data_IF_807803402713
#
_entry.id   IF_807803402713
#
_cell.length_a   1.000
_cell.length_b   1.000
_cell.length_c   1.000
_cell.angle_alpha   90.00
_cell.angle_beta   90.00
_cell.angle_gamma   90.00
#
_symmetry.space_group_name_H-M   'P 1'
#
loop_
_entity.id
_entity.type
_entity.pdbx_description
1 polymer ?
#
# COMPACT_ATOMS: atom_id res chain seq x y z
N UNK A 1 -17.06 -31.79 -28.63
CA UNK A 1 -16.25 -31.09 -27.36
C UNK A 1 -16.82 -29.57 -26.96
N UNK A 2 -18.08 -29.32 -27.89
CA UNK A 2 -18.37 -28.22 -26.97
C UNK A 2 -19.96 -28.31 -25.55
N UNK A 3 -20.06 -29.46 -26.12
CA UNK A 3 -21.36 -29.80 -24.92
C UNK A 3 -21.38 -29.84 -23.64
N UNK A 4 -20.05 -29.80 -23.06
CA UNK A 4 -19.76 -29.65 -21.81
C UNK A 4 -19.50 -28.59 -20.74
N UNK A 5 -18.85 -27.51 -21.76
CA UNK A 5 -18.66 -26.19 -21.41
C UNK A 5 -20.55 -25.42 -21.82
N UNK A 6 -21.10 -25.67 -22.59
CA UNK A 6 -22.51 -25.80 -22.55
C UNK A 6 -23.17 -25.97 -20.77
N UNK A 7 -23.21 -26.95 -20.80
CA UNK A 7 -23.99 -26.98 -19.34
C UNK A 7 -23.81 -26.90 -18.11
N UNK A 8 -22.30 -26.03 -17.70
CA UNK A 8 -21.98 -25.06 -16.84
C UNK A 8 -22.22 -23.76 -17.08
N UNK A 9 -22.20 -23.73 -18.62
CA UNK A 9 -22.86 -22.05 -18.78
C UNK A 9 -24.33 -22.06 -19.01
N UNK A 10 -25.06 -23.45 -18.93
CA UNK A 10 -26.43 -23.18 -19.02
C UNK A 10 -27.27 -23.35 -17.85
N UNK A 11 -26.46 -23.94 -16.17
CA UNK A 11 -26.34 -23.74 -15.33
C UNK A 11 -26.58 -22.30 -15.02
N UNK A 12 -25.14 -21.64 -15.09
CA UNK A 12 -25.39 -20.22 -15.11
C UNK A 12 -26.42 -18.87 -15.44
N UNK A 13 -26.61 -19.37 -16.77
CA UNK A 13 -27.38 -18.78 -16.91
C UNK A 13 -28.84 -18.96 -16.62
N UNK A 14 -29.33 -20.00 -16.03
CA UNK A 14 -30.83 -20.56 -15.51
C UNK A 14 -30.65 -20.28 -14.41
N UNK A 15 -29.81 -20.13 -13.40
CA UNK A 15 -29.28 -19.96 -11.81
C UNK A 15 -28.41 -19.18 -11.07
N UNK A 16 -27.60 -18.02 -12.19
CA UNK A 16 -26.91 -17.22 -11.55
C UNK A 16 -27.24 -16.00 -10.00
N UNK A 17 -28.69 -16.18 -10.36
CA UNK A 17 -29.42 -15.26 -9.34
C UNK A 17 -29.59 -16.61 -7.75
N UNK A 18 -30.04 -17.33 -7.93
CA UNK A 18 -29.73 -18.54 -6.81
C UNK A 18 -28.36 -18.63 -5.88
N UNK A 19 -27.66 -18.65 -7.24
CA UNK A 19 -25.92 -19.07 -6.74
C UNK A 19 -25.57 -17.75 -6.03
N UNK A 20 -25.68 -16.96 -6.90
CA UNK A 20 -25.26 -15.17 -5.72
C UNK A 20 -25.71 -14.97 -4.86
N UNK A 21 -27.14 -15.63 -4.65
CA UNK A 21 -27.86 -15.31 -3.55
C UNK A 21 -27.13 -16.22 -2.15
N UNK A 22 -26.94 -16.84 -2.71
CA UNK A 22 -25.88 -18.31 -1.64
C UNK A 22 -24.36 -18.05 -1.08
N UNK A 23 -23.98 -17.14 -2.31
CA UNK A 23 -22.45 -16.63 -2.22
C UNK A 23 -22.47 -15.76 -1.55
N UNK A 24 -23.59 -14.90 -1.51
CA UNK A 24 -24.05 -13.42 -0.54
C UNK A 24 -24.20 -13.63 0.62
N UNK A 25 -24.92 -14.58 1.12
CA UNK A 25 -24.88 -15.31 2.63
C UNK A 25 -23.39 -15.89 3.38
N UNK A 26 -23.00 -16.32 2.20
CA UNK A 26 -21.90 -17.07 2.69
C UNK A 26 -20.37 -16.16 2.89
N UNK A 27 -20.86 -15.24 1.62
CA UNK A 27 -19.28 -14.06 2.29
C UNK A 27 -19.75 -12.83 2.87
N UNK A 28 -21.06 -12.83 3.39
CA UNK A 28 -21.11 -11.45 4.34
C UNK A 28 -21.18 -12.48 5.77
N UNK A 29 -20.94 -13.41 5.96
CA UNK A 29 -20.80 -14.19 7.21
C UNK A 29 -19.66 -14.82 7.62
N UNK A 30 -18.60 -14.94 6.73
CA UNK A 30 -17.60 -15.22 6.72
C UNK A 30 -16.22 -15.03 7.86
N UNK A 31 -15.57 -15.38 8.61
CA UNK A 31 -14.75 -14.68 9.17
C UNK A 31 -13.38 -14.19 8.91
N UNK A 32 -12.65 -14.47 7.01
CA UNK A 32 -12.36 -14.21 6.45
C UNK A 32 -12.76 -12.77 6.07
N UNK A 33 -14.32 -12.75 5.55
CA UNK A 33 -14.44 -11.36 4.85
C UNK A 33 -15.38 -10.38 5.99
N UNK A 34 -14.49 -9.97 7.25
CA UNK A 34 -15.45 -9.28 8.28
C UNK A 34 -16.27 -8.11 7.51
N UNK A 35 -15.38 -7.28 6.80
CA UNK A 35 -15.70 -5.84 6.20
C UNK A 35 -17.03 -6.25 5.24
N UNK A 36 -17.16 -6.96 4.30
CA UNK A 36 -18.56 -7.67 4.12
C UNK A 36 -19.68 -7.70 4.96
N UNK A 37 -19.39 -7.79 6.00
CA UNK A 37 -20.52 -7.88 6.95
C UNK A 37 -21.45 -6.91 7.15
N UNK A 38 -21.03 -5.79 6.78
CA UNK A 38 -21.88 -4.56 6.66
C UNK A 38 -22.63 -3.71 5.65
N UNK A 39 -21.70 -4.46 4.32
CA UNK A 39 -22.66 -4.30 3.52
C UNK A 39 -23.75 -4.38 2.90
N UNK A 40 -24.36 -3.87 1.97
CA UNK A 40 -26.00 -3.97 1.81
C UNK A 40 -25.81 -5.12 0.90
N UNK A 41 -26.31 -6.35 1.65
CA UNK A 41 -26.96 -7.58 0.87
C UNK A 41 -27.56 -7.53 -0.73
N UNK A 42 -28.29 -6.68 -0.96
CA UNK A 42 -28.69 -6.52 -2.33
C UNK A 42 -27.65 -6.17 -3.01
N UNK A 43 -27.11 -5.19 -3.10
CA UNK A 43 -25.38 -4.94 -3.32
C UNK A 43 -24.24 -5.48 -3.68
N UNK A 44 -24.45 -6.94 -2.66
CA UNK A 44 -23.77 -7.90 -2.84
C UNK A 44 -24.11 -9.24 -3.68
N UNK A 45 -25.67 -9.24 -3.53
CA UNK A 45 -25.96 -9.77 -4.44
C UNK A 45 -25.86 -9.74 -6.03
N UNK A 46 -26.36 -8.46 -6.52
CA UNK A 46 -26.21 -7.55 -7.77
C UNK A 46 -24.38 -8.28 -8.14
N UNK A 47 -23.53 -8.01 -7.15
CA UNK A 47 -22.38 -8.21 -7.34
C UNK A 47 -21.88 -9.69 -8.03
N UNK A 48 -22.47 -10.78 -7.28
CA UNK A 48 -22.20 -12.36 -7.70
C UNK A 48 -23.05 -12.18 -8.66
N UNK A 49 -24.60 -11.72 -9.37
CA UNK A 49 -24.92 -12.23 -10.56
C UNK A 49 -24.57 -11.63 -11.72
N UNK A 50 -23.64 -10.35 -11.75
CA UNK A 50 -22.75 -9.47 -12.25
C UNK A 50 -21.82 -10.51 -12.96
N UNK A 51 -21.27 -11.04 -11.65
CA UNK A 51 -19.65 -11.99 -12.28
C UNK A 51 -20.60 -13.07 -12.87
N UNK A 52 -21.13 -13.36 -12.17
CA UNK A 52 -22.02 -14.79 -13.86
C UNK A 52 -22.23 -14.64 -14.75
N UNK A 53 -23.15 -13.20 -15.21
CA UNK A 53 -23.11 -12.63 -16.47
C UNK A 53 -21.38 -12.34 -17.51
N UNK A 54 -20.71 -11.83 -17.06
CA UNK A 54 -19.74 -11.81 -17.00
C UNK A 54 -19.14 -13.06 -17.11
N UNK A 55 -18.80 -13.99 -16.97
CA UNK A 55 -18.56 -15.93 -17.02
C UNK A 55 -19.05 -16.32 -18.20
N UNK A 56 -20.19 -15.97 -17.99
CA UNK A 56 -21.13 -16.55 -19.48
C UNK A 56 -20.26 -15.55 -20.11
N UNK A 57 -20.08 -14.35 -20.26
CA UNK A 57 -19.30 -13.46 -21.54
C UNK A 57 -18.08 -14.33 -22.14
N UNK A 58 -17.40 -14.37 -21.24
CA UNK A 58 -15.79 -15.06 -21.49
C UNK A 58 -15.85 -16.23 -21.78
N UNK A 59 -16.80 -17.14 -21.80
CA UNK A 59 -16.94 -18.64 -22.17
C UNK A 59 -17.45 -18.68 -23.70
N UNK A 60 -17.64 -16.87 -23.93
CA UNK A 60 -17.70 -17.33 -25.45
C UNK A 60 -17.08 -16.30 -26.44
N UNK A 61 -16.14 -15.81 -25.43
CA UNK A 61 -15.20 -14.31 -26.27
C UNK A 61 -14.02 -15.32 -26.79
N UNK A 62 -13.30 -14.82 -27.95
CA UNK A 62 -12.17 -14.90 -28.54
C UNK A 62 -10.79 -14.67 -27.25
N UNK A 63 -11.23 -13.82 -26.91
CA UNK A 63 -9.80 -13.35 -25.61
C UNK A 63 -10.56 -13.26 -24.32
N UNK A 64 -10.98 -14.02 -23.82
CA UNK A 64 -11.29 -14.28 -22.45
C UNK A 64 -10.61 -13.27 -21.34
N UNK A 65 -9.62 -13.12 -21.25
CA UNK A 65 -8.63 -11.80 -20.67
C UNK A 65 -9.24 -9.92 -21.18
N UNK A 66 -9.23 -10.24 -22.20
CA UNK A 66 -9.34 -9.08 -22.12
C UNK A 66 -11.10 -8.35 -21.74
N UNK A 67 -11.76 -9.64 -21.99
CA UNK A 67 -13.56 -9.27 -21.78
C UNK A 67 -13.51 -9.19 -20.72
N UNK A 68 -12.51 -9.62 -20.00
CA UNK A 68 -12.72 -9.63 -17.84
C UNK A 68 -12.40 -8.28 -17.43
N UNK A 69 -11.78 -7.42 -18.31
CA UNK A 69 -10.81 -6.43 -17.94
C UNK A 69 -12.22 -5.12 -17.39
N UNK A 70 -12.83 -4.87 -17.95
CA UNK A 70 -14.03 -3.92 -17.67
C UNK A 70 -14.50 -4.00 -16.77
N UNK A 71 -15.15 -5.41 -17.03
CA UNK A 71 -16.08 -5.58 -14.84
C UNK A 71 -14.82 -5.63 -14.26
N UNK A 72 -14.04 -6.22 -14.35
CA UNK A 72 -12.47 -6.12 -13.11
C UNK A 72 -12.04 -5.24 -12.60
N UNK A 73 -12.53 -3.70 -13.54
CA UNK A 73 -11.77 -2.75 -13.40
C UNK A 73 -12.97 -2.11 -11.98
N UNK A 74 -14.31 -2.34 -12.76
CA UNK A 74 -15.62 -1.49 -12.04
C UNK A 74 -15.57 -1.65 -10.49
N UNK A 75 -15.30 -3.67 -10.30
CA UNK A 75 -15.25 -4.30 -9.30
C UNK A 75 -15.05 -4.06 -8.53
N UNK A 76 -13.29 -3.77 -8.97
CA UNK A 76 -11.94 -3.76 -7.83
C UNK A 76 -12.31 -1.77 -7.65
N UNK A 77 -12.66 -0.86 -8.61
CA UNK A 77 -13.30 0.14 -8.10
C UNK A 77 -14.40 0.29 -6.54
N UNK A 78 -15.21 -0.22 -7.12
CA UNK A 78 -16.29 0.22 -6.48
C UNK A 78 -15.97 -0.80 -4.76
N UNK A 79 -15.07 -1.57 -4.40
CA UNK A 79 -14.83 -2.18 -3.47
C UNK A 79 -13.58 -1.57 -2.74
N UNK A 80 -12.80 -1.02 -3.66
CA UNK A 80 -12.05 -0.13 -2.87
C UNK A 80 -12.59 1.35 -2.37
N UNK A 81 -13.48 1.91 -3.24
CA UNK A 81 -13.89 2.82 -2.56
C UNK A 81 -15.24 3.01 -1.69
N UNK A 82 -15.79 1.59 -1.39
CA UNK A 82 -16.62 1.18 -0.34
C UNK A 82 -15.46 0.68 1.04
N UNK A 83 -13.80 0.50 1.12
CA UNK A 83 -12.53 0.65 1.66
C UNK A 83 -12.63 -0.91 2.09
N UNK A 84 -13.32 -1.62 1.23
CA UNK A 84 -12.81 -3.41 1.30
C UNK A 84 -11.04 -3.75 1.54
N UNK A 85 -10.76 -3.86 2.09
CA UNK A 85 -9.45 -4.43 1.77
C UNK A 85 -9.18 -5.37 0.82
N UNK A 86 -7.83 -5.92 0.12
CA UNK A 86 -7.30 -6.33 -1.19
C UNK A 86 -7.60 -7.78 -0.57
N UNK A 87 -6.96 -7.70 0.51
CA UNK A 87 -7.29 -9.90 1.05
C UNK A 87 -9.02 -10.21 0.56
N UNK A 88 -9.95 -9.41 1.69
CA UNK A 88 -11.37 -9.83 1.58
C UNK A 88 -11.69 -9.54 0.10
N UNK A 89 -11.51 -8.72 -0.91
CA UNK A 89 -12.04 -8.85 -2.32
C UNK A 89 -11.58 -9.92 -3.08
N UNK A 90 -10.12 -10.09 -2.97
CA UNK A 90 -10.01 -11.41 -3.37
C UNK A 90 -10.25 -12.71 -2.75
N UNK A 91 -10.70 -13.22 -1.44
CA UNK A 91 -11.17 -14.13 -1.11
C UNK A 91 -12.57 -13.95 -1.40
N UNK A 92 -13.32 -12.73 -1.60
CA UNK A 92 -14.81 -12.78 -2.00
C UNK A 92 -14.77 -13.65 -3.19
N UNK A 93 -14.08 -13.67 -4.37
CA UNK A 93 -14.11 -14.26 -5.44
C UNK A 93 -13.45 -15.29 -5.21
N UNK A 94 -12.48 -15.94 -4.54
CA UNK A 94 -12.58 -17.29 -4.34
C UNK A 94 -13.95 -18.28 -3.93
N UNK A 95 -14.55 -17.69 -2.78
CA UNK A 95 -15.59 -18.12 -2.67
C UNK A 95 -16.85 -18.25 -3.57
N UNK A 96 -16.87 -16.93 -4.52
CA UNK A 96 -17.57 -16.62 -5.59
C UNK A 96 -17.53 -18.62 -6.51
N UNK A 97 -15.85 -18.71 -6.79
CA UNK A 97 -16.18 -19.92 -8.16
C UNK A 97 -16.44 -21.23 -6.97
N UNK A 98 -15.66 -21.37 -5.45
CA UNK A 98 -16.38 -22.56 -4.74
C UNK A 98 -17.95 -22.49 -4.63
N UNK A 99 -18.82 -21.72 -4.49
CA UNK A 99 -20.29 -21.29 -4.66
C UNK A 99 -20.74 -22.14 -6.05
N UNK A 100 -20.37 -21.65 -7.34
CA UNK A 100 -20.49 -22.18 -8.49
C UNK A 100 -20.52 -23.42 -8.15
N UNK A 101 -19.16 -24.17 -7.90
CA UNK A 101 -18.80 -26.10 -8.33
C UNK A 101 -19.91 -26.27 -7.58
N UNK A 102 -19.80 -25.99 -5.86
CA UNK A 102 -20.88 -26.71 -5.23
C UNK A 102 -22.06 -26.67 -5.57
N UNK A 103 -22.62 -25.71 -6.05
CA UNK A 103 -23.81 -25.50 -6.53
C UNK A 103 -23.79 -26.39 -7.75
N UNK A 104 -22.89 -27.06 -8.83
CA UNK A 104 -23.32 -27.62 -9.51
C UNK A 104 -23.14 -29.05 -9.63
N UNK A 105 -21.88 -29.70 -8.33
CA UNK A 105 -22.13 -30.84 -7.88
C UNK A 105 -23.38 -31.13 -7.22
N UNK A 106 -23.91 -30.24 -6.54
CA UNK A 106 -24.96 -30.23 -5.62
C UNK A 106 -26.30 -30.86 -6.88
N UNK A 107 -26.77 -30.59 -7.59
CA UNK A 107 -27.22 -30.04 -9.18
C UNK A 107 -27.05 -31.89 -9.51
N UNK A 108 -26.32 -32.55 -9.49
CA UNK A 108 -26.13 -33.65 -9.92
C UNK A 108 -25.50 -34.01 -11.03
N UNK A 109 -24.77 -32.67 -11.45
CA UNK A 109 -24.66 -32.58 -13.26
C UNK A 109 -23.59 -33.40 -13.55
N UNK A 110 -22.72 -34.38 -12.95
CA UNK A 110 -21.86 -35.18 -13.09
C UNK A 110 -21.80 -36.03 -12.25
N UNK A 111 -22.48 -37.41 -12.97
CA UNK A 111 -22.66 -38.45 -12.09
C UNK A 111 -21.98 -39.70 -12.96
N UNK A 112 -21.99 -39.42 -14.14
CA UNK A 112 -21.16 -40.46 -15.29
C UNK A 112 -19.46 -40.58 -15.53
N UNK A 113 -18.78 -41.56 -15.70
CA UNK A 113 -17.54 -41.87 -15.66
C UNK A 113 -17.07 -40.83 -16.86
N UNK A 114 -17.93 -41.10 -18.16
CA UNK A 114 -17.62 -39.99 -19.44
C UNK A 114 -17.72 -38.51 -19.07
N UNK A 115 -18.44 -37.81 -17.67
CA UNK A 115 -18.62 -36.68 -17.39
C UNK A 115 -17.95 -36.25 -16.60
N UNK A 116 -16.65 -37.26 -15.85
CA UNK A 116 -15.56 -36.80 -14.86
C UNK A 116 -14.61 -36.46 -16.21
N UNK A 117 -14.36 -36.81 -17.11
CA UNK A 117 -13.23 -36.16 -18.24
C UNK A 117 -13.16 -34.85 -18.45
N UNK A 118 -14.58 -34.76 -18.87
CA UNK A 118 -14.91 -33.42 -19.04
C UNK A 118 -15.42 -32.50 -18.16
N UNK A 119 -15.27 -33.11 -17.00
CA UNK A 119 -15.49 -32.40 -15.68
C UNK A 119 -14.26 -31.19 -15.48
N UNK A 120 -13.12 -32.51 -15.62
CA UNK A 120 -11.52 -31.77 -15.61
C UNK A 120 -11.45 -30.51 -16.83
N UNK A 121 -12.21 -30.71 -17.67
CA UNK A 121 -11.44 -29.61 -18.57
C UNK A 121 -12.70 -28.20 -18.69
N UNK A 122 -14.10 -28.64 -17.98
CA UNK A 122 -14.96 -27.30 -17.85
C UNK A 122 -14.16 -27.01 -16.41
N UNK A 123 -13.74 -27.36 -15.41
CA UNK A 123 -12.68 -27.01 -14.29
C UNK A 123 -11.73 -26.23 -14.52
N UNK A 124 -10.92 -26.98 -15.69
CA UNK A 124 -9.65 -25.88 -15.39
C UNK A 124 -10.00 -24.41 -16.56
N UNK A 125 -11.26 -24.26 -17.49
CA UNK A 125 -11.65 -23.57 -17.88
C UNK A 125 -12.20 -22.22 -17.06
N UNK A 126 -12.93 -22.64 -16.08
CA UNK A 126 -13.43 -22.06 -15.01
C UNK A 126 -12.22 -21.42 -14.49
N UNK A 127 -11.14 -22.05 -13.72
CA UNK A 127 -10.47 -21.48 -12.89
C UNK A 127 -9.75 -20.51 -13.57
N UNK A 128 -9.31 -21.21 -15.19
CA UNK A 128 -8.69 -19.63 -15.77
C UNK A 128 -9.41 -18.68 -15.70
N UNK A 129 -10.62 -18.52 -16.09
CA UNK A 129 -11.51 -17.47 -16.29
C UNK A 129 -11.59 -16.40 -14.57
N UNK A 130 -11.50 -17.38 -13.57
CA UNK A 130 -11.87 -16.46 -12.47
C UNK A 130 -10.07 -15.81 -11.90
N UNK A 131 -8.96 -16.93 -12.20
CA UNK A 131 -7.77 -16.56 -12.28
C UNK A 131 -7.28 -15.27 -13.19
N UNK A 132 -8.45 -14.64 -14.14
CA UNK A 132 -7.99 -13.77 -14.62
C UNK A 132 -8.70 -12.48 -14.35
N UNK A 133 -9.75 -12.53 -13.78
CA UNK A 133 -10.82 -11.74 -13.00
C UNK A 133 -9.96 -11.28 -11.95
N UNK A 134 -9.49 -12.58 -11.12
CA UNK A 134 -9.14 -12.34 -9.55
C UNK A 134 -7.51 -11.37 -10.03
N UNK A 135 -6.74 -11.65 -11.02
CA UNK A 135 -5.55 -10.83 -11.49
C UNK A 135 -5.98 -9.38 -11.53
N UNK A 136 -6.69 -9.53 -12.38
CA UNK A 136 -7.11 -8.31 -12.81
C UNK A 136 -7.83 -7.05 -11.65
N UNK A 137 -8.23 -7.95 -10.56
CA UNK A 137 -8.62 -6.73 -9.06
C UNK A 137 -7.29 -6.67 -8.81
N UNK A 138 -6.72 -7.49 -8.58
CA UNK A 138 -5.57 -7.27 -7.86
C UNK A 138 -4.40 -6.10 -7.91
N UNK A 139 -4.48 -6.45 -9.80
CA UNK A 139 -3.59 -4.39 -10.35
C UNK A 139 -4.23 -3.96 -10.05
N UNK A 140 -5.88 -3.90 -10.16
CA UNK A 140 -6.47 -2.69 -9.99
C UNK A 140 -6.42 -1.97 -8.90
N UNK A 141 -6.40 -2.97 -7.77
CA UNK A 141 -6.42 -2.63 -6.40
C UNK A 141 -5.01 -1.84 -6.25
N UNK A 142 -3.78 -2.56 -6.43
CA UNK A 142 -2.55 -2.18 -6.35
C UNK A 142 -2.18 -1.02 -7.19
N UNK A 143 -2.89 -0.67 -8.16
CA UNK A 143 -2.74 0.54 -8.76
C UNK A 143 -3.38 2.13 -8.33
N UNK A 144 -4.76 1.78 -7.34
CA UNK A 144 -5.48 2.86 -6.73
C UNK A 144 -4.56 3.06 -5.05
N UNK A 145 -4.06 1.68 -4.74
CA UNK A 145 -3.23 1.78 -3.73
C UNK A 145 -1.59 3.02 -4.38
N UNK A 146 -1.42 2.65 -5.10
CA UNK A 146 -0.11 3.33 -5.17
C UNK A 146 -0.65 5.14 -4.91
N UNK A 147 -1.68 5.23 -6.28
CA UNK A 147 -1.86 6.46 -6.43
C UNK A 147 -2.68 7.17 -5.27
N UNK A 148 -3.07 6.60 -4.05
CA UNK A 148 -3.73 6.94 -2.91
C UNK A 148 -2.24 7.41 -1.89
N UNK A 149 -1.12 6.50 -2.14
CA UNK A 149 -0.07 7.09 -1.30
C UNK A 149 0.49 8.22 -1.95
N UNK A 150 0.47 7.82 -3.10
CA UNK A 150 1.17 9.35 -4.32
C UNK A 150 0.71 10.56 -4.03
N UNK A 151 -0.83 10.45 -3.62
CA UNK A 151 -1.55 12.14 -3.60
C UNK A 151 -1.11 12.18 -2.01
N UNK A 152 -1.14 11.49 -0.83
CA UNK A 152 -0.79 11.83 0.53
C UNK A 152 0.43 12.14 0.83
N UNK A 153 1.22 11.48 -0.31
CA UNK A 153 2.84 11.78 0.22
C UNK A 153 3.05 13.26 -0.89
N UNK A 154 2.22 13.64 -1.80
CA UNK A 154 2.46 15.07 -2.11
C UNK A 154 1.82 16.06 -1.21
N UNK A 155 0.93 15.45 -0.81
CA UNK A 155 -0.04 16.63 0.19
C UNK A 155 0.91 16.91 1.41
N UNK A 156 1.58 16.03 2.08
CA UNK A 156 2.69 15.84 3.03
C UNK A 156 3.72 16.95 2.77
N UNK A 157 4.65 16.79 1.29
CA UNK A 157 5.66 17.25 0.64
C UNK A 157 4.94 19.19 0.95
N UNK A 158 3.69 19.09 0.47
CA UNK A 158 3.51 20.63 0.55
C UNK A 158 3.17 21.34 1.65
N UNK A 159 2.36 20.34 2.45
CA UNK A 159 2.40 21.19 4.15
C UNK A 159 3.71 21.13 4.52
N UNK A 160 4.28 20.57 4.81
CA UNK A 160 6.17 20.73 5.11
C UNK A 160 6.64 21.38 4.54
N UNK A 161 6.34 22.18 2.97
CA UNK A 161 7.09 23.11 2.57
C UNK A 161 6.73 24.23 2.92
N UNK A 162 5.04 24.62 3.41
CA UNK A 162 4.38 25.15 3.76
C UNK A 162 5.45 26.16 5.21
N UNK A 163 4.95 24.90 6.12
CA UNK A 163 5.99 24.84 7.27
C UNK A 163 7.05 25.66 7.21
N UNK A 164 7.73 25.04 6.42
CA UNK A 164 9.42 25.64 6.53
C UNK A 164 9.48 27.41 5.65
N UNK A 165 8.40 27.87 4.79
CA UNK A 165 8.30 29.03 4.30
C UNK A 165 7.61 30.03 5.17
N UNK A 166 6.18 29.79 6.54
CA UNK A 166 6.04 30.35 7.09
C UNK A 166 6.58 31.58 7.97
N UNK A 167 6.69 32.57 7.70
CA UNK A 167 7.80 34.07 7.97
C UNK A 167 7.75 34.21 9.40
N UNK A 168 6.73 33.72 10.78
CA UNK A 168 7.07 33.63 11.78
C UNK A 168 8.02 32.73 13.10
N UNK A 169 8.31 32.08 12.17
CA UNK A 169 9.54 31.02 12.72
C UNK A 169 10.65 31.47 12.61
N UNK A 170 11.16 32.40 11.50
CA UNK A 170 12.47 32.82 11.03
C UNK A 170 13.18 32.98 12.53
N UNK A 171 13.01 33.94 13.26
CA UNK A 171 13.50 34.46 14.59
C UNK A 171 13.71 33.59 15.46
N UNK A 172 12.49 32.34 15.29
CA UNK A 172 12.78 31.63 16.40
C UNK A 172 14.29 30.65 16.05
N UNK A 173 14.12 30.26 14.78
CA UNK A 173 15.38 29.71 14.21
C UNK A 173 16.28 30.00 14.25
N UNK A 174 16.64 31.41 14.12
CA UNK A 174 17.95 32.04 14.65
C UNK A 174 18.21 31.49 15.76
N UNK A 175 17.39 31.93 16.70
CA UNK A 175 17.69 32.06 18.17
C UNK A 175 18.17 30.70 18.74
N UNK A 176 17.08 29.52 18.20
CA UNK A 176 17.39 28.43 18.67
C UNK A 176 18.68 27.61 18.16
N UNK A 177 19.16 28.13 17.04
CA UNK A 177 20.63 28.18 16.81
C UNK A 177 21.38 28.38 17.08
N UNK A 178 21.53 29.74 17.37
CA UNK A 178 22.57 30.64 17.91
C UNK A 178 22.74 30.25 19.60
N UNK A 179 21.67 29.84 20.21
CA UNK A 179 21.71 28.87 21.61
C UNK A 179 22.67 27.90 21.46
N UNK A 180 22.31 27.25 20.64
CA UNK A 180 23.04 25.90 20.62
C UNK A 180 24.50 25.76 20.02
N UNK A 181 24.97 26.95 19.18
CA UNK A 181 25.85 27.48 19.06
C UNK A 181 26.90 27.92 20.01
N UNK A 182 26.38 29.00 20.63
CA UNK A 182 27.27 29.28 22.24
C UNK A 182 27.22 28.01 23.00
N UNK A 183 26.30 27.48 23.25
CA UNK A 183 26.22 26.18 24.47
C UNK A 183 27.28 25.26 23.57
N UNK A 184 27.74 24.92 22.75
CA UNK A 184 28.37 24.15 21.94
C UNK A 184 29.99 25.21 22.21
N UNK A 185 30.35 26.32 22.02
CA UNK A 185 31.46 27.28 22.48
C UNK A 185 31.71 27.59 23.58
N UNK A 186 30.79 27.24 24.57
CA UNK A 186 30.75 27.56 26.21
C UNK A 186 31.88 26.31 26.49
N UNK A 187 31.26 25.00 25.97
CA UNK A 187 31.67 23.92 26.14
C UNK A 187 33.05 23.32 25.97
N UNK A 188 33.00 23.94 24.88
CA UNK A 188 34.39 23.73 24.49
C UNK A 188 35.56 24.57 24.97
N UNK A 189 35.23 26.11 25.75
CA UNK A 189 36.08 27.04 26.10
C UNK A 189 36.26 25.59 27.60
N UNK A 190 35.57 25.34 28.28
CA UNK A 190 35.46 24.69 29.82
C UNK A 190 36.32 23.54 29.56
N UNK A 191 36.41 22.66 28.50
CA UNK A 191 36.97 21.26 28.70
C UNK A 191 38.48 22.08 27.83
N UNK A 192 38.61 22.80 27.06
CA UNK A 192 39.70 23.43 27.21
C UNK A 192 40.40 23.99 28.13
N UNK A 193 40.11 24.40 29.02
CA UNK A 193 40.44 25.60 30.21
C UNK A 193 40.50 24.49 31.32
N UNK A 194 40.13 23.53 31.70
CA UNK A 194 40.03 22.77 32.15
C UNK A 194 40.10 21.17 32.70
N UNK A 195 40.18 20.51 31.57
CA UNK A 195 40.07 19.04 31.27
C UNK A 195 40.62 18.03 30.16
N UNK A 196 41.53 18.71 30.21
CA UNK A 196 42.40 17.20 29.06
C UNK A 196 41.89 15.88 28.72
N UNK A 197 40.21 15.82 28.41
CA UNK A 197 40.21 14.36 28.06
C UNK A 197 39.12 14.91 26.37
N UNK A 198 39.70 13.52 25.15
CA UNK A 198 39.34 14.58 23.84
C UNK A 198 38.30 14.06 23.06
N UNK A 199 37.43 13.07 23.88
CA UNK A 199 37.03 12.38 23.24
C UNK A 199 35.18 12.74 22.79
N UNK A 200 34.70 13.40 24.02
CA UNK A 200 33.30 13.03 24.40
C UNK A 200 32.99 14.36 23.54
N UNK A 201 33.42 15.74 23.58
CA UNK A 201 32.60 16.90 23.03
C UNK A 201 32.47 16.80 21.44
N UNK A 202 33.08 16.24 20.63
CA UNK A 202 33.03 15.85 19.06
C UNK A 202 31.52 15.61 18.95
N UNK A 203 30.89 14.77 19.56
CA UNK A 203 29.90 13.96 19.72
C UNK A 203 28.59 15.43 19.78
N UNK A 204 29.38 15.75 20.26
CA UNK A 204 27.82 17.28 20.62
C UNK A 204 27.73 18.25 19.88
N UNK A 205 28.71 18.24 18.84
CA UNK A 205 28.69 19.08 17.53
C UNK A 205 28.14 18.17 16.18
N UNK A 206 27.10 17.62 16.67
CA UNK A 206 26.24 16.86 15.62
C UNK A 206 24.99 17.75 16.04
N UNK A 207 24.25 17.74 16.46
CA UNK A 207 23.58 18.40 17.28
C UNK A 207 22.85 19.44 16.36
N UNK A 208 23.76 20.90 16.35
CA UNK A 208 24.15 21.96 15.86
C UNK A 208 23.44 21.42 14.51
N UNK A 209 24.73 20.66 13.88
CA UNK A 209 24.88 20.56 12.18
C UNK A 209 23.72 19.79 11.58
N UNK A 210 23.00 18.63 12.15
CA UNK A 210 21.87 18.27 12.18
C UNK A 210 20.77 19.10 11.71
N UNK A 211 20.73 19.55 12.93
CA UNK A 211 19.70 21.10 12.60
C UNK A 211 19.48 22.64 12.09
N UNK A 212 20.51 22.55 11.97
CA UNK A 212 21.17 23.70 10.76
C UNK A 212 20.79 22.87 9.38
N UNK A 213 20.77 22.16 9.48
CA UNK A 213 20.74 21.58 7.80
C UNK A 213 19.15 20.95 7.60
N UNK A 214 18.45 20.74 8.66
CA UNK A 214 16.93 20.89 8.43
C UNK A 214 16.27 22.08 8.66
N UNK A 215 17.04 23.14 8.87
CA UNK A 215 16.06 24.39 9.41
C UNK A 215 16.96 25.23 8.04
N UNK A 216 17.83 24.79 7.01
CA UNK A 216 18.01 26.14 5.81
C UNK A 216 18.77 25.30 4.83
N UNK A 217 18.22 23.57 4.75
CA UNK A 217 18.76 22.78 3.94
C UNK A 217 20.30 23.17 3.19
N UNK A 218 20.39 23.11 2.18
CA UNK A 218 21.62 23.71 1.62
C UNK A 218 22.76 24.91 2.39
N UNK A 219 21.96 25.22 2.57
CA UNK A 219 22.83 26.71 3.34
C UNK A 219 23.20 26.25 5.04
N UNK A 220 22.66 25.30 5.74
CA UNK A 220 22.83 24.65 6.85
C UNK A 220 24.22 24.33 6.82
N UNK A 221 25.15 24.21 5.48
CA UNK A 221 26.45 23.39 5.62
C UNK A 221 27.52 25.01 5.91
N UNK A 222 26.94 25.97 5.95
CA UNK A 222 27.63 27.02 6.52
C UNK A 222 27.89 27.11 8.10
N UNK A 223 27.05 26.65 8.61
CA UNK A 223 27.22 26.25 9.89
C UNK A 223 28.28 25.50 10.52
N UNK A 224 28.18 24.35 9.63
CA UNK A 224 29.11 23.15 9.66
C UNK A 224 30.72 23.40 9.74
N UNK A 225 30.85 24.37 8.63
CA UNK A 225 31.76 24.67 8.69
C UNK A 225 32.67 25.72 9.38
N UNK A 226 31.96 26.59 9.39
CA UNK A 226 31.64 27.77 11.32
C UNK A 226 32.57 27.15 12.28
N UNK A 227 31.52 25.64 12.84
CA UNK A 227 31.67 24.93 14.16
C UNK A 227 33.13 24.31 13.75
N UNK A 228 33.47 23.58 12.37
CA UNK A 228 34.82 23.01 12.14
C UNK A 228 35.90 24.29 12.54
N UNK A 229 35.62 25.03 11.67
CA UNK A 229 36.97 26.13 11.76
C UNK A 229 37.21 26.81 13.00
N UNK A 230 36.16 26.91 14.00
CA UNK A 230 36.14 27.42 15.28
C UNK A 230 36.97 26.23 16.34
N UNK A 231 36.73 25.00 16.04
CA UNK A 231 37.38 24.10 16.26
C UNK A 231 38.78 23.71 16.30
N UNK A 232 38.96 23.91 15.16
CA UNK A 232 40.29 23.55 15.04
C UNK A 232 41.36 24.91 15.32
N UNK A 233 41.06 26.15 15.39
CA UNK A 233 41.68 27.29 16.07
C UNK A 233 41.47 27.35 17.36
N UNK A 234 40.46 26.74 18.04
CA UNK A 234 40.79 26.40 19.52
C UNK A 234 42.03 25.08 19.96
N UNK A 235 41.88 24.23 19.31
CA UNK A 235 42.95 23.43 18.80
C UNK A 235 44.65 24.18 18.58
N UNK A 236 44.44 25.11 17.48
CA UNK A 236 45.91 25.78 17.14
C UNK A 236 46.45 26.58 18.55
N UNK A 237 45.57 27.53 19.00
CA UNK A 237 45.60 28.73 19.82
C UNK A 237 46.28 28.03 21.29
N UNK A 238 46.02 26.94 21.63
CA UNK A 238 46.03 26.41 22.40
C UNK A 238 47.66 25.79 22.75
N UNK A 239 47.78 25.41 21.87
CA UNK A 239 49.38 24.36 21.21
C UNK A 239 50.54 25.78 21.28
N UNK A 240 50.15 26.78 20.99
CA UNK A 240 51.38 27.91 21.47
C UNK A 240 51.95 27.98 23.10
N UNK A 241 50.78 26.98 23.97
CA UNK A 241 51.17 27.40 25.07
C UNK A 241 52.08 25.94 25.99
N UNK A 242 52.39 25.12 25.03
CA UNK A 242 53.40 23.95 25.24
C UNK A 242 54.69 24.31 24.08
N UNK A 243 55.44 24.57 25.05
CA UNK A 243 56.98 24.68 24.98
C UNK A 243 57.42 22.67 24.77
N UNK A 244 57.67 22.32 23.79
CA UNK A 244 58.38 21.23 23.33
C UNK A 244 59.71 21.13 24.32
N UNK A 245 59.76 20.17 25.46
CA UNK A 245 60.88 19.81 26.24
C UNK A 245 60.83 18.15 25.97
#
# INVERSE_FOLDING_TARGET
MEAYAAKLIDLIESKADDIARQWAEDVMKHNRTPSYHNLSKPMVIEQGVDFYKLFRRMSMAEHPYEEAKTFSWKYAQKFYDEKIPLQEATYALILLRRNLWLYAEFQGMFFTALEKQQAVESLNRTILMFDYVAYQVIQKYQERIHQDIDTRLFAVETLMKKSCIGGEKKTYQYALMALFVVIAFVITFYYHSVAQTGVIFTHLFYIPIVLASICWGRKGVWVSVFLAVMLLCSHAVFLEGVSFT
#
